data_IF_034216400746
#
_entry.id   IF_034216400746
#
_cell.length_a   1.000
_cell.length_b   1.000
_cell.length_c   1.000
_cell.angle_alpha   90.00
_cell.angle_beta   90.00
_cell.angle_gamma   90.00
#
_symmetry.space_group_name_H-M   'P 1'
#
loop_
_entity.id
_entity.type
_entity.pdbx_description
1 polymer ?
#
# COMPACT_ATOMS: atom_id res chain seq x y z
N UNK A 1 0.89 4.84 8.41
CA UNK A 1 1.44 4.48 6.77
C UNK A 1 2.42 5.99 6.25
N UNK A 2 2.36 6.60 7.56
CA UNK A 2 3.86 7.71 7.57
C UNK A 2 4.85 7.23 7.05
N UNK A 3 5.50 6.30 7.75
CA UNK A 3 6.65 5.55 7.28
C UNK A 3 6.86 4.85 5.88
N UNK A 4 5.63 4.81 5.06
CA UNK A 4 5.10 4.31 4.10
C UNK A 4 5.58 5.46 3.06
N UNK A 5 4.84 6.77 3.21
CA UNK A 5 4.89 7.69 2.16
C UNK A 5 6.28 8.23 2.56
N UNK A 6 6.75 8.52 3.65
CA UNK A 6 8.44 8.73 3.64
C UNK A 6 9.29 8.19 3.04
N UNK A 7 9.45 6.84 2.80
CA UNK A 7 10.29 5.73 2.05
C UNK A 7 9.74 5.92 1.01
N UNK A 8 8.26 5.93 0.33
CA UNK A 8 7.97 6.33 -1.12
C UNK A 8 8.61 7.72 -1.49
N UNK A 9 8.72 8.73 -0.69
CA UNK A 9 9.11 9.79 -1.13
C UNK A 9 10.31 9.62 -1.18
N UNK A 10 11.06 9.02 -0.16
CA UNK A 10 12.62 9.10 -0.74
C UNK A 10 13.06 7.82 -1.75
N UNK A 11 12.08 6.93 -2.18
CA UNK A 11 12.18 5.89 -3.47
C UNK A 11 11.82 6.78 -4.13
N UNK A 12 10.94 7.59 -4.90
CA UNK A 12 10.98 8.24 -5.54
C UNK A 12 11.95 9.69 -6.52
N UNK A 13 12.53 10.26 -5.16
CA UNK A 13 13.48 10.97 -5.49
C UNK A 13 15.05 10.04 -6.35
N UNK A 14 14.88 8.82 -5.47
CA UNK A 14 16.21 7.87 -6.13
C UNK A 14 15.87 7.48 -7.41
N UNK A 15 14.91 7.70 -7.49
CA UNK A 15 14.09 7.23 -9.63
C UNK A 15 14.93 7.32 -10.87
N UNK A 16 15.30 6.68 -12.02
CA UNK A 16 15.33 7.65 -12.71
C UNK A 16 15.18 8.21 -13.52
N UNK A 17 15.07 9.27 -14.19
CA UNK A 17 13.69 10.25 -15.14
C UNK A 17 12.93 9.18 -15.74
N UNK A 18 13.28 7.83 -16.29
CA UNK A 18 12.81 6.65 -16.77
C UNK A 18 11.05 6.32 -16.00
N UNK A 19 11.88 5.79 -14.89
CA UNK A 19 11.06 5.36 -13.87
C UNK A 19 10.24 6.23 -13.33
N UNK A 20 10.29 7.55 -13.50
CA UNK A 20 9.53 8.84 -12.98
C UNK A 20 8.42 8.73 -14.46
N UNK A 21 8.94 8.99 -15.37
CA UNK A 21 7.69 9.17 -16.13
C UNK A 21 6.87 7.98 -16.35
N UNK A 22 7.68 6.68 -15.81
CA UNK A 22 6.73 5.59 -15.55
C UNK A 22 5.61 5.60 -14.33
N UNK A 23 6.04 6.44 -13.17
CA UNK A 23 5.09 6.44 -12.05
C UNK A 23 4.51 7.49 -12.61
N UNK A 24 4.25 8.84 -13.41
CA UNK A 24 3.76 9.90 -13.98
C UNK A 24 2.42 8.93 -15.07
N UNK A 25 2.75 8.25 -15.68
CA UNK A 25 1.89 7.28 -16.96
C UNK A 25 1.27 6.46 -16.20
N UNK A 26 1.53 5.86 -15.21
CA UNK A 26 0.41 5.10 -14.39
C UNK A 26 -0.58 6.00 -13.41
N UNK A 27 0.05 7.00 -12.72
CA UNK A 27 -1.26 7.77 -12.47
C UNK A 27 -2.06 8.34 -13.14
N UNK A 28 -1.79 8.64 -13.80
CA UNK A 28 -2.67 8.99 -15.89
C UNK A 28 -3.23 8.71 -15.93
N UNK A 29 -2.64 6.73 -15.64
CA UNK A 29 -3.49 5.95 -16.20
C UNK A 29 -4.99 5.26 -15.24
N UNK A 30 -4.62 6.18 -13.85
CA UNK A 30 -5.44 5.65 -12.92
C UNK A 30 -6.40 6.67 -13.14
N UNK A 31 -5.78 8.19 -13.30
CA UNK A 31 -6.88 9.43 -13.09
C UNK A 31 -7.97 9.55 -14.45
N UNK A 32 -8.60 9.11 -14.03
CA UNK A 32 -9.29 9.16 -15.79
C UNK A 32 -10.53 9.99 -16.06
N UNK A 33 -10.73 11.46 -15.30
CA UNK A 33 -11.12 12.22 -15.28
C UNK A 33 -10.07 13.55 -15.52
N UNK A 34 -9.07 13.71 -15.81
CA UNK A 34 -8.01 14.50 -15.61
C UNK A 34 -7.70 15.30 -14.62
N UNK A 35 -8.40 15.47 -13.50
CA UNK A 35 -8.43 16.32 -12.62
C UNK A 35 -7.27 16.52 -11.72
N UNK A 36 -6.14 15.68 -12.21
CA UNK A 36 -5.02 15.83 -11.52
C UNK A 36 -5.08 14.53 -9.85
N UNK A 37 -6.06 14.47 -9.37
CA UNK A 37 -6.10 13.69 -8.50
C UNK A 37 -6.31 11.78 -8.83
N UNK A 38 -6.52 11.25 -7.79
CA UNK A 38 -7.80 9.80 -7.95
C UNK A 38 -8.44 9.69 -7.27
N UNK A 39 -9.26 10.05 -7.39
CA UNK A 39 -10.84 9.26 -6.60
C UNK A 39 -11.08 7.84 -6.05
N UNK A 40 -11.28 7.76 -4.85
CA UNK A 40 -11.59 6.29 -4.19
C UNK A 40 -12.44 5.63 -5.66
N UNK A 41 -13.17 5.61 -6.55
CA UNK A 41 -13.91 5.24 -7.44
C UNK A 41 -12.83 4.97 -8.77
N UNK A 42 -11.64 6.04 -8.66
CA UNK A 42 -11.02 5.18 -10.19
C UNK A 42 -9.59 4.12 -9.72
N UNK A 43 -9.45 4.41 -8.21
CA UNK A 43 -9.08 3.84 -7.64
C UNK A 43 -9.08 2.31 -7.39
N UNK A 44 -10.30 2.19 -7.32
CA UNK A 44 -10.97 0.55 -7.25
C UNK A 44 -11.00 0.01 -8.26
N UNK A 45 -11.76 1.32 -9.61
CA UNK A 45 -11.90 0.28 -10.51
C UNK A 45 -10.25 -0.50 -11.12
N UNK A 46 -9.19 1.14 -11.24
CA UNK A 46 -7.69 0.70 -11.46
C UNK A 46 -7.43 -0.79 -10.92
N UNK A 47 -7.69 -1.13 -9.50
CA UNK A 47 -6.91 -1.81 -8.66
C UNK A 47 -7.90 -3.49 -9.21
N UNK A 48 -9.07 -3.28 -9.48
CA UNK A 48 -10.01 -4.42 -10.19
C UNK A 48 -9.24 -5.13 -11.54
N UNK A 49 -9.42 -3.69 -12.45
CA UNK A 49 -8.63 -3.96 -13.65
C UNK A 49 -6.99 -5.06 -13.77
N UNK A 50 -6.15 -4.46 -12.92
CA UNK A 50 -4.97 -5.12 -12.64
C UNK A 50 -5.13 -6.32 -11.79
N UNK A 51 -6.35 -6.51 -11.13
CA UNK A 51 -6.54 -7.97 -10.48
C UNK A 51 -6.42 -7.81 -9.18
N UNK A 52 -6.21 -6.67 -8.66
CA UNK A 52 -5.70 -6.36 -6.51
C UNK A 52 -6.94 -6.30 -6.22
N UNK A 53 -7.90 -7.24 -5.91
CA UNK A 53 -8.89 -7.51 -5.43
C UNK A 53 -8.89 -7.10 -3.51
N UNK A 54 -7.49 -7.54 -3.23
CA UNK A 54 -7.85 -7.37 -1.79
C UNK A 54 -6.81 -5.58 -1.37
N UNK A 55 -6.30 -5.08 -2.13
CA UNK A 55 -6.79 -3.86 -2.42
C UNK A 55 -7.42 -2.56 -3.03
N UNK A 56 -7.66 -2.97 -3.72
CA UNK A 56 -9.89 -2.61 -4.44
C UNK A 56 -10.77 -2.54 -3.20
N UNK A 57 -10.66 -1.57 -1.94
CA UNK A 57 -11.43 -1.42 -1.46
C UNK A 57 -10.71 0.13 -0.56
N UNK A 58 -12.00 1.02 0.24
CA UNK A 58 -11.90 2.24 0.64
C UNK A 58 -10.82 2.06 1.81
N UNK A 59 -10.68 1.34 2.63
CA UNK A 59 -10.15 1.01 3.70
C UNK A 59 -8.47 0.78 3.52
N UNK A 60 -8.18 0.76 2.17
CA UNK A 60 -6.68 0.63 1.33
C UNK A 60 -6.69 2.27 1.30
N UNK A 61 -7.31 2.83 0.63
CA UNK A 61 -7.42 4.26 -0.23
C UNK A 61 -6.76 4.83 1.32
N UNK A 62 -8.09 5.11 2.16
CA UNK A 62 -7.68 5.60 3.47
C UNK A 62 -6.53 5.63 4.48
N UNK A 63 -5.74 4.74 3.96
CA UNK A 63 -4.46 4.53 4.07
C UNK A 63 -3.19 5.06 3.78
N UNK A 64 -3.94 5.53 2.38
CA UNK A 64 -2.44 6.21 1.51
C UNK A 64 -3.13 7.57 1.22
N UNK A 65 -3.94 7.63 1.04
CA UNK A 65 -4.81 9.34 1.33
C UNK A 65 -4.49 9.75 2.98
N UNK A 66 -3.14 10.72 2.89
CA UNK A 66 -2.55 11.41 3.84
C UNK A 66 -3.64 12.58 4.81
N UNK A 67 -3.62 13.41 4.27
CA UNK A 67 -4.62 14.94 4.07
C UNK A 67 -5.90 14.51 4.42
N UNK A 68 -6.67 12.99 3.87
CA UNK A 68 -8.61 13.31 4.43
C UNK A 68 -8.99 13.79 3.94
N UNK A 69 -8.40 14.42 2.56
CA UNK A 69 -9.21 15.10 1.14
C UNK A 69 -10.22 13.77 0.13
N UNK A 70 -10.21 12.73 0.68
CA UNK A 70 -10.77 11.82 0.01
C UNK A 70 -10.86 11.45 -1.82
N UNK A 71 -9.20 11.98 -2.18
CA UNK A 71 -8.79 12.07 -3.38
C UNK A 71 -7.34 11.09 -2.34
N UNK A 72 -6.36 10.71 -3.83
CA UNK A 72 -4.86 10.75 -3.53
C UNK A 72 -4.49 11.49 -5.21
N UNK A 73 -3.60 12.90 -4.16
CA UNK A 73 -2.60 13.56 -5.25
C UNK A 73 -1.26 13.07 -5.67
N UNK A 74 -0.63 13.45 -6.62
CA UNK A 74 0.58 12.30 -6.90
C UNK A 74 1.61 12.37 -5.51
N UNK A 75 2.04 12.76 -4.87
CA UNK A 75 2.83 12.56 -3.98
C UNK A 75 2.14 11.30 -2.58
N UNK A 76 0.82 11.25 -2.70
CA UNK A 76 -0.08 10.11 -1.85
C UNK A 76 0.03 8.85 -2.75
N UNK A 77 0.23 8.81 -3.93
CA UNK A 77 -0.10 8.04 -5.24
C UNK A 77 1.78 7.46 -5.48
N UNK A 78 2.85 8.37 -4.66
CA UNK A 78 3.79 7.51 -4.69
C UNK A 78 4.24 6.20 -3.70
N UNK A 79 2.97 6.23 -2.86
CA UNK A 79 3.30 5.44 -1.53
C UNK A 79 2.73 4.19 -2.34
N UNK A 80 1.42 4.36 -2.86
CA UNK A 80 0.51 2.93 -3.38
C UNK A 80 1.88 2.34 -4.89
N UNK A 81 2.24 3.13 -6.01
CA UNK A 81 3.86 2.93 -6.49
C UNK A 81 4.62 2.36 -5.75
N UNK A 82 5.05 3.18 -4.83
CA UNK A 82 6.59 1.79 -4.40
C UNK A 82 5.80 0.53 -3.78
N UNK A 83 4.79 0.65 -3.13
CA UNK A 83 3.72 -0.54 -2.71
C UNK A 83 3.93 -1.68 -3.61
N UNK A 84 3.70 -1.09 -4.87
CA UNK A 84 3.52 -2.42 -6.53
C UNK A 84 4.58 -2.54 -6.93
N UNK A 85 5.50 -1.29 -6.74
CA UNK A 85 6.92 -1.53 -7.60
C UNK A 85 8.09 -2.67 -6.24
N UNK A 86 7.90 -2.51 -5.34
CA UNK A 86 8.69 -3.01 -4.43
C UNK A 86 8.20 -4.58 -3.87
N UNK A 87 7.17 -4.77 -4.32
CA UNK A 87 6.23 -6.33 -4.17
C UNK A 87 5.79 -6.06 -2.57
N UNK A 88 5.92 -4.76 -1.63
CA UNK A 88 5.55 -4.97 -0.44
C UNK A 88 3.60 -4.60 -0.47
N UNK A 89 2.89 -5.23 -1.25
CA UNK A 89 1.50 -5.47 -1.22
C UNK A 89 1.34 -7.06 -0.29
N UNK A 90 1.75 -6.98 1.03
CA UNK A 90 1.58 -8.15 1.84
C UNK A 90 0.69 -8.29 2.38
N UNK A 91 -0.33 -9.32 2.75
CA UNK A 91 -1.39 -9.26 3.14
C UNK A 91 -1.68 -10.23 4.21
N UNK A 92 -2.01 -10.80 5.46
CA UNK A 92 -2.06 -11.78 6.42
C UNK A 92 -3.24 -12.42 5.75
N UNK A 93 -2.59 -14.01 5.42
CA UNK A 93 -3.60 -15.49 5.18
C UNK A 93 -3.65 -15.93 6.46
N UNK A 94 -3.46 -15.37 7.36
CA UNK A 94 -3.92 -15.98 8.88
C UNK A 94 -5.13 -15.92 9.25
N UNK A 95 -5.76 -17.59 9.63
CA UNK A 95 -7.17 -17.14 9.83
C UNK A 95 -8.46 -16.29 9.64
N UNK A 96 -8.51 -16.04 8.46
CA UNK A 96 -8.97 -15.20 7.28
C UNK A 96 -9.06 -13.51 7.75
N UNK A 97 -8.04 -13.27 8.31
CA UNK A 97 -7.81 -11.77 8.49
C UNK A 97 -8.05 -10.81 7.74
N UNK A 98 -7.06 -11.29 6.51
CA UNK A 98 -6.74 -10.17 4.90
C UNK A 98 -6.38 -8.92 5.58
N UNK A 99 -5.52 -8.72 6.29
CA UNK A 99 -4.99 -7.71 6.97
C UNK A 99 -4.03 -7.27 5.92
N UNK A 100 -3.80 -5.72 5.16
CA UNK A 100 -2.62 -5.45 5.10
C UNK A 100 -1.59 -5.05 5.58
N UNK A 101 -0.72 -5.49 5.75
CA UNK A 101 0.84 -5.35 7.00
C UNK A 101 1.65 -4.25 6.70
N UNK A 102 1.47 -3.22 7.37
CA UNK A 102 1.65 -1.77 6.83
C UNK A 102 3.15 -1.34 7.27
N UNK A 103 4.05 -2.62 7.36
CA UNK A 103 5.16 -2.16 8.48
C UNK A 103 6.82 -1.81 6.94
N UNK A 104 7.58 -1.56 7.37
CA UNK A 104 8.51 -1.59 6.33
C UNK A 104 9.41 -2.48 6.39
N UNK A 105 9.88 -3.48 7.97
CA UNK A 105 10.40 -4.55 8.33
C UNK A 105 9.91 -5.86 8.88
N UNK A 106 10.34 -6.61 8.44
CA UNK A 106 9.74 -8.21 8.36
C UNK A 106 11.42 -8.97 8.98
N UNK A 107 10.85 -9.75 10.51
CA UNK A 107 11.96 -10.69 10.99
C UNK A 107 11.48 -11.72 11.55
N UNK A 108 12.28 -12.97 11.47
CA UNK A 108 11.40 -13.92 11.65
C UNK A 108 12.01 -14.59 13.18
N UNK A 109 10.89 -14.78 13.95
CA UNK A 109 11.08 -15.44 14.84
C UNK A 109 9.75 -16.61 15.27
N UNK A 110 10.13 -17.92 15.75
CA UNK A 110 9.44 -18.86 15.88
C UNK A 110 8.99 -18.56 17.91
N UNK A 111 7.26 -18.62 17.94
CA UNK A 111 7.15 -18.29 19.54
C UNK A 111 5.80 -18.83 19.61
N UNK A 112 6.11 -19.59 21.07
CA UNK A 112 4.71 -20.56 21.50
C UNK A 112 3.29 -20.39 21.43
N UNK A 113 2.51 -20.69 21.52
CA UNK A 113 0.90 -20.17 20.81
C UNK A 113 0.22 -19.93 22.33
N UNK A 114 0.30 -18.96 23.11
CA UNK A 114 -0.32 -19.31 24.07
C UNK A 114 -0.69 -17.76 24.60
N UNK A 115 -0.09 -16.70 24.48
CA UNK A 115 -0.31 -14.94 24.87
C UNK A 115 -0.09 -14.32 23.50
N UNK A 116 -1.01 -13.87 22.75
CA UNK A 116 -0.94 -12.59 22.31
C UNK A 116 -1.07 -11.51 22.66
N UNK A 117 0.50 -10.57 22.82
CA UNK A 117 0.73 -9.38 22.92
C UNK A 117 1.49 -8.50 21.48
N UNK A 118 0.71 -7.10 21.07
CA UNK A 118 1.74 -6.67 20.26
C UNK A 118 2.93 -6.40 20.44
N UNK A 119 3.92 -6.95 20.50
CA UNK A 119 5.46 -6.77 20.47
C UNK A 119 6.14 -7.79 20.04
N UNK A 120 6.27 -6.56 18.43
CA UNK A 120 7.72 -7.18 17.67
C UNK A 120 7.54 -8.68 16.98
N UNK A 121 7.28 -8.43 15.80
CA UNK A 121 7.38 -8.59 14.56
C UNK A 121 8.39 -9.98 14.43
N UNK A 122 8.66 -11.22 13.77
CA UNK A 122 7.26 -12.01 12.94
C UNK A 122 7.63 -13.32 12.76
N UNK A 123 6.36 -14.08 12.16
CA UNK A 123 6.81 -14.29 10.41
C UNK A 123 6.07 -15.12 10.13
N UNK A 124 6.13 -15.45 8.52
CA UNK A 124 5.48 -16.51 8.04
C UNK A 124 4.19 -16.45 7.89
N UNK A 125 3.58 -15.53 7.81
CA UNK A 125 1.98 -14.84 8.03
C UNK A 125 1.17 -15.88 8.89
N UNK A 126 1.70 -15.82 9.89
CA UNK A 126 0.32 -15.68 11.31
C UNK A 126 1.53 -14.72 12.37
N UNK A 127 0.78 -13.70 12.69
CA UNK A 127 0.15 -13.71 14.03
C UNK A 127 -1.26 -11.97 13.99
N UNK A 128 -2.40 -12.55 13.10
CA UNK A 128 -3.68 -11.45 13.72
C UNK A 128 -4.03 -12.13 15.18
N UNK A 129 -4.08 -11.67 15.77
CA UNK A 129 -5.75 -11.48 16.91
C UNK A 129 -6.89 -10.51 16.16
N UNK A 130 -7.85 -11.52 15.89
CA UNK A 130 -8.68 -10.49 15.23
C UNK A 130 -9.83 -11.25 16.98
#
# INVERSE_FOLDING_TARGET
MEEIHETAKAYYINLTEEQKSKAKEMFHSMDLNGDGRVSVSEYVKAMEAKGFKSCSNETFFLGLDKDGDGMLDFEEFMSLYYLYKSNRLVFCDGHGCRAFLKGVYFTCVDLDLSMCRVETNLCRVVLCSC
#
